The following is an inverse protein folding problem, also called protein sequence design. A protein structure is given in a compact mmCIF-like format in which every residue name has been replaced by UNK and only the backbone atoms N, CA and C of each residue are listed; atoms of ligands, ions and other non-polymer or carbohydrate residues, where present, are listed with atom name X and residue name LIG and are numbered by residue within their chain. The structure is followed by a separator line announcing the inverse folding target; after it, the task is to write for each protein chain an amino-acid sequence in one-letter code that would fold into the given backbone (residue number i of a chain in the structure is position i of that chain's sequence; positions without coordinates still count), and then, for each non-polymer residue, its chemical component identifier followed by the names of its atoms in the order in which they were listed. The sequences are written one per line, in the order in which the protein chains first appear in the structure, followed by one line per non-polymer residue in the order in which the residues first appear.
data_IF_694330657456
#
_entry.id   IF_694330657456
#
_cell.length_a   1.000
_cell.length_b   1.000
_cell.length_c   1.000
_cell.angle_alpha   90.00
_cell.angle_beta   90.00
_cell.angle_gamma   90.00
#
_symmetry.space_group_name_H-M   'P 1'
#
loop_
_entity.id
_entity.type
_entity.pdbx_description
1 polymer ?
#
# COMPACT_ATOMS: atom_id res chain seq x y z
N UNK A 1 -11.45 2.48 27.01
CA UNK A 1 -12.54 1.60 25.88
C UNK A 1 -11.61 2.50 24.80
N UNK A 2 -10.67 1.84 23.99
CA UNK A 2 -9.75 2.10 22.61
C UNK A 2 -10.94 1.85 21.74
N UNK A 3 -11.79 3.06 21.24
CA UNK A 3 -12.48 2.50 20.16
C UNK A 3 -11.50 2.13 18.69
N UNK A 4 -11.82 0.77 18.46
CA UNK A 4 -10.94 -0.19 17.02
C UNK A 4 -11.46 0.66 16.30
N UNK A 5 -10.88 1.95 15.24
CA UNK A 5 -11.85 1.96 14.58
C UNK A 5 -11.19 1.43 12.89
N UNK A 6 -12.10 1.04 12.67
CA UNK A 6 -12.41 -0.22 11.56
C UNK A 6 -12.24 0.16 10.47
N UNK A 7 -11.31 1.12 9.98
CA UNK A 7 -11.53 1.61 8.93
C UNK A 7 -10.96 0.22 7.55
N UNK A 8 -12.46 0.71 7.16
CA UNK A 8 -12.81 -0.23 5.68
C UNK A 8 -11.81 -0.19 4.79
N UNK A 9 -10.98 -1.29 4.08
CA UNK A 9 -9.74 -1.30 3.81
C UNK A 9 -10.15 -0.94 2.20
N UNK A 10 -9.57 0.18 1.35
CA UNK A 10 -8.89 0.15 0.36
C UNK A 10 -8.62 -0.70 -0.37
N UNK A 11 -10.00 -1.27 -1.14
CA UNK A 11 -9.66 -2.62 -2.57
C UNK A 11 -9.95 -1.90 -3.69
N UNK A 12 -8.86 -2.30 -4.85
CA UNK A 12 -8.86 -2.23 -6.09
C UNK A 12 -8.45 -3.54 -6.84
N UNK A 13 -8.77 -3.44 -8.25
CA UNK A 13 -9.05 -4.80 -8.96
C UNK A 13 -7.96 -4.63 -9.81
N UNK A 14 -7.17 -5.70 -9.98
CA UNK A 14 -5.61 -5.49 -10.44
C UNK A 14 -5.73 -7.04 -11.65
N UNK A 15 -5.32 -6.57 -12.82
CA UNK A 15 -4.89 -8.38 -13.75
C UNK A 15 -3.63 -8.49 -13.97
N UNK A 16 -3.43 -9.49 -13.25
CA UNK A 16 -1.76 -9.69 -13.35
C UNK A 16 -1.47 -10.87 -14.28
N UNK A 17 -1.06 -11.30 -15.39
CA UNK A 17 -1.41 -11.90 -17.01
C UNK A 17 -2.72 -12.09 -17.09
N UNK A 18 -3.51 -13.59 -16.75
CA UNK A 18 -5.11 -14.01 -17.18
C UNK A 18 -5.95 -13.89 -15.94
N UNK A 19 -5.08 -13.38 -14.76
CA UNK A 19 -5.54 -14.17 -13.38
C UNK A 19 -6.10 -12.31 -12.66
N UNK A 20 -7.63 -11.65 -12.53
CA UNK A 20 -8.09 -11.08 -12.12
C UNK A 20 -8.18 -11.29 -10.73
N UNK A 21 -7.55 -10.58 -9.76
CA UNK A 21 -6.78 -10.05 -8.32
C UNK A 21 -7.71 -8.99 -7.68
N UNK A 22 -8.92 -9.40 -6.42
CA UNK A 22 -9.09 -8.23 -5.57
C UNK A 22 -8.03 -7.96 -4.61
N UNK A 23 -7.71 -7.02 -4.80
CA UNK A 23 -6.63 -6.26 -3.84
C UNK A 23 -7.18 -5.93 -3.05
N UNK A 24 -6.59 -5.80 -1.31
CA UNK A 24 -6.65 -5.30 -0.37
C UNK A 24 -5.60 -3.95 0.36
N UNK A 25 -5.99 -3.35 0.52
CA UNK A 25 -4.28 -2.16 1.18
C UNK A 25 -4.96 -2.27 2.92
N UNK A 26 -3.98 -2.73 3.84
CA UNK A 26 -4.36 -2.47 5.19
C UNK A 26 -2.94 -1.48 5.52
N UNK A 27 -3.39 -0.27 5.96
CA UNK A 27 -2.67 0.46 6.40
C UNK A 27 -1.96 0.13 7.58
N UNK A 28 -1.04 -0.19 8.32
CA UNK A 28 -0.48 -0.32 9.61
C UNK A 28 -0.50 0.84 10.33
N UNK A 29 -1.21 0.66 11.53
CA UNK A 29 -0.93 1.98 12.36
C UNK A 29 0.35 1.96 13.69
N UNK A 30 0.92 1.09 13.42
CA UNK A 30 2.29 1.23 13.82
C UNK A 30 3.63 1.56 13.01
N UNK A 31 2.91 1.39 11.67
CA UNK A 31 4.46 2.04 11.01
C UNK A 31 4.93 3.18 11.51
N UNK A 32 5.60 3.33 11.49
CA UNK A 32 6.93 4.54 11.85
C UNK A 32 6.89 5.58 10.54
N UNK A 33 7.12 4.52 9.22
CA UNK A 33 7.20 4.93 7.71
C UNK A 33 6.27 5.99 7.41
N UNK A 34 6.56 7.38 7.19
CA UNK A 34 5.92 8.37 6.64
C UNK A 34 5.42 7.97 4.96
N UNK A 35 4.34 8.61 4.64
CA UNK A 35 4.26 8.35 2.89
C UNK A 35 5.16 9.33 2.61
N UNK A 36 5.88 10.49 2.64
CA UNK A 36 7.57 10.67 2.30
C UNK A 36 7.98 9.34 2.53
N UNK A 37 8.56 8.88 3.05
CA UNK A 37 9.39 7.81 2.96
C UNK A 37 9.28 6.95 2.33
N UNK A 38 8.33 6.55 2.10
CA UNK A 38 7.85 5.41 0.34
C UNK A 38 7.60 6.24 -0.75
N UNK A 39 7.50 7.84 -0.93
CA UNK A 39 7.74 8.27 -2.20
C UNK A 39 9.43 8.41 -2.37
N UNK A 40 9.85 8.55 -1.20
CA UNK A 40 11.52 8.69 -1.58
C UNK A 40 11.90 7.44 -1.83
N UNK A 41 11.52 6.29 -1.53
CA UNK A 41 11.85 4.73 -1.53
C UNK A 41 11.50 4.67 -3.16
N UNK A 42 10.65 5.04 -3.97
CA UNK A 42 9.80 5.25 -5.11
C UNK A 42 10.83 5.71 -6.18
N UNK A 43 11.26 6.81 -5.81
CA UNK A 43 11.65 7.98 -6.24
C UNK A 43 13.43 7.39 -6.89
N UNK A 44 14.01 6.99 -5.69
CA UNK A 44 15.54 5.96 -5.53
C UNK A 44 15.36 4.77 -6.33
N UNK A 45 14.71 4.00 -5.91
CA UNK A 45 14.27 2.74 -6.86
C UNK A 45 13.84 2.07 -7.94
N UNK A 46 12.70 3.16 -8.43
CA UNK A 46 12.21 3.06 -9.49
C UNK A 46 13.22 3.65 -11.06
N UNK A 47 14.11 4.79 -10.54
CA UNK A 47 15.34 5.26 -11.41
C UNK A 47 16.31 4.55 -11.44
N UNK A 48 16.31 3.38 -10.69
CA UNK A 48 17.24 2.57 -11.15
C UNK A 48 17.05 0.78 -12.20
N UNK A 49 16.35 0.75 -12.92
CA UNK A 49 16.55 -0.16 -13.73
C UNK A 49 16.46 0.16 -15.57
N UNK A 50 17.57 0.98 -15.49
CA UNK A 50 17.78 0.12 -16.86
C UNK A 50 18.20 -0.90 -17.33
#
# INVERSE_FOLDING_TARGET
MEQKQEHQPVKFTESIGSTTYEVSIHFSKTSKETLNDKILWLIKNDTGKQ
#
